data_IF_430073521042
#
_entry.id   IF_430073521042
#
_cell.length_a   1.000
_cell.length_b   1.000
_cell.length_c   1.000
_cell.angle_alpha   90.00
_cell.angle_beta   90.00
_cell.angle_gamma   90.00
#
_symmetry.space_group_name_H-M   'P 1'
#
loop_
_entity.id
_entity.type
_entity.pdbx_description
1 polymer ?
#
# COMPACT_ATOMS: atom_id res chain seq x y z
N UNK A 1 -41.56 50.68 98.82
CA UNK A 1 -40.98 51.00 97.59
C UNK A 1 -39.95 50.85 97.53
N UNK A 2 -39.40 50.36 96.00
CA UNK A 2 -37.85 50.53 95.58
C UNK A 2 -36.88 49.20 96.73
N UNK A 3 -36.32 47.97 95.16
CA UNK A 3 -36.23 48.12 94.09
C UNK A 3 -35.09 47.05 93.82
N UNK A 4 -34.88 46.08 92.76
CA UNK A 4 -34.23 44.85 92.73
C UNK A 4 -33.04 45.56 92.05
N UNK A 5 -31.98 45.21 92.47
CA UNK A 5 -30.75 45.30 91.41
C UNK A 5 -30.06 43.91 90.55
N UNK A 6 -30.49 44.39 89.11
CA UNK A 6 -29.70 43.74 87.89
C UNK A 6 -28.36 43.39 88.10
N UNK A 7 -27.81 41.92 88.43
CA UNK A 7 -26.84 41.65 88.01
C UNK A 7 -26.75 40.99 86.11
N UNK A 8 -26.42 42.34 85.36
CA UNK A 8 -26.45 42.19 84.05
C UNK A 8 -25.28 42.59 83.00
N UNK A 9 -23.61 42.19 83.61
CA UNK A 9 -22.96 42.61 83.11
C UNK A 9 -21.25 41.63 82.58
N UNK A 10 -21.57 40.30 83.19
CA UNK A 10 -20.78 39.02 83.26
C UNK A 10 -21.04 38.26 81.58
N UNK A 11 -22.58 38.51 81.42
CA UNK A 11 -22.86 37.70 80.06
C UNK A 11 -22.52 38.03 78.73
N UNK A 12 -22.01 39.41 78.87
CA UNK A 12 -21.27 40.41 77.19
C UNK A 12 -20.25 39.72 77.29
N UNK A 13 -19.04 39.64 77.80
CA UNK A 13 -17.95 38.87 77.50
C UNK A 13 -17.68 37.70 76.99
N UNK A 14 -18.68 36.67 77.35
CA UNK A 14 -18.85 34.95 77.15
C UNK A 14 -19.17 35.09 75.60
N UNK A 15 -20.34 36.03 75.01
CA UNK A 15 -20.75 36.17 74.21
C UNK A 15 -19.89 36.42 73.11
N UNK A 16 -19.04 37.57 73.24
CA UNK A 16 -17.71 38.21 72.03
C UNK A 16 -16.84 37.41 72.20
N UNK A 17 -16.26 36.35 73.11
CA UNK A 17 -15.47 35.46 73.23
C UNK A 17 -16.16 34.32 72.02
N UNK A 18 -17.46 33.70 72.26
CA UNK A 18 -17.82 33.33 71.04
C UNK A 18 -17.99 33.57 69.69
N UNK A 19 -18.46 34.43 69.91
CA UNK A 19 -18.32 35.42 68.21
C UNK A 19 -16.65 34.89 67.81
N UNK A 20 -16.16 35.67 68.37
CA UNK A 20 -14.42 35.98 68.07
C UNK A 20 -14.17 34.96 67.45
N UNK A 21 -14.46 33.37 68.38
CA UNK A 21 -13.78 32.16 68.24
C UNK A 21 -14.72 31.77 66.59
N UNK A 22 -16.36 31.76 66.47
CA UNK A 22 -17.06 31.57 65.80
C UNK A 22 -16.18 31.92 64.26
N UNK A 23 -16.36 33.39 64.24
CA UNK A 23 -15.94 34.51 62.95
C UNK A 23 -14.15 33.88 62.69
N UNK A 24 -12.98 33.30 63.43
CA UNK A 24 -12.38 32.56 63.49
C UNK A 24 -12.39 31.71 62.39
N UNK A 25 -13.17 30.42 63.36
CA UNK A 25 -13.21 28.72 62.71
C UNK A 25 -13.95 29.13 61.23
N UNK A 26 -14.55 30.29 60.87
CA UNK A 26 -15.44 30.00 59.57
C UNK A 26 -14.61 30.74 58.72
N UNK A 27 -13.48 31.71 59.06
CA UNK A 27 -12.81 32.46 58.25
C UNK A 27 -11.51 31.55 57.70
N UNK A 28 -11.19 30.41 59.16
CA UNK A 28 -10.16 29.61 58.55
C UNK A 28 -11.01 28.48 57.50
N UNK A 29 -12.49 28.29 57.81
CA UNK A 29 -12.80 27.30 56.66
C UNK A 29 -13.29 27.90 55.42
N UNK A 30 -13.67 29.31 55.30
CA UNK A 30 -13.77 29.91 53.85
C UNK A 30 -12.31 29.27 53.13
N UNK A 31 -11.43 29.86 53.96
CA UNK A 31 -10.10 30.15 53.30
C UNK A 31 -9.74 28.65 52.68
N UNK A 32 -9.85 27.24 53.71
CA UNK A 32 -9.51 25.94 53.11
C UNK A 32 -10.55 25.76 52.00
N UNK A 33 -11.88 26.41 51.62
CA UNK A 33 -12.73 26.02 50.72
C UNK A 33 -12.28 26.76 49.26
N UNK A 34 -12.23 27.63 49.57
CA UNK A 34 -11.41 28.78 48.54
C UNK A 34 -9.72 27.78 47.95
N UNK A 35 -9.10 27.53 48.68
CA UNK A 35 -7.84 26.73 48.46
C UNK A 35 -8.25 25.75 47.90
N UNK A 36 -9.13 24.74 48.12
CA UNK A 36 -9.50 23.31 47.65
C UNK A 36 -10.01 23.68 46.22
N UNK A 37 -11.31 24.61 45.93
CA UNK A 37 -11.82 25.05 44.80
C UNK A 37 -10.62 25.66 44.18
N UNK A 38 -9.96 26.31 44.44
CA UNK A 38 -8.85 27.16 43.44
C UNK A 38 -8.36 25.94 42.96
N UNK A 39 -7.46 25.08 43.65
CA UNK A 39 -6.88 23.57 43.45
C UNK A 39 -7.68 22.92 42.28
N UNK A 40 -9.13 22.42 42.33
CA UNK A 40 -9.91 21.56 41.63
C UNK A 40 -10.10 22.53 39.96
N UNK A 41 -10.09 23.79 39.96
CA UNK A 41 -10.22 24.35 38.74
C UNK A 41 -8.67 24.05 38.36
N UNK A 42 -7.68 24.08 38.97
CA UNK A 42 -6.35 24.25 37.76
C UNK A 42 -6.26 22.80 37.25
N UNK A 43 -6.43 21.77 38.24
CA UNK A 43 -6.45 20.05 37.91
C UNK A 43 -7.47 20.16 36.66
N UNK A 44 -8.25 20.83 37.03
CA UNK A 44 -9.33 20.32 36.06
C UNK A 44 -9.16 20.86 34.38
N UNK A 45 -8.47 22.08 34.79
CA UNK A 45 -7.69 22.83 33.56
C UNK A 45 -6.61 22.06 32.73
N UNK A 46 -5.76 21.54 33.80
CA UNK A 46 -4.60 20.87 33.27
C UNK A 46 -4.85 19.44 32.32
N UNK A 47 -6.31 19.02 32.90
CA UNK A 47 -6.66 17.54 32.52
C UNK A 47 -7.41 17.81 31.22
N UNK A 48 -7.89 18.84 31.32
CA UNK A 48 -8.43 19.81 30.04
C UNK A 48 -7.45 19.76 28.80
N UNK A 49 -6.62 20.77 28.54
CA UNK A 49 -5.92 20.96 28.31
C UNK A 49 -4.34 19.87 27.61
N UNK A 50 -4.69 18.88 28.83
CA UNK A 50 -3.74 17.40 28.68
C UNK A 50 -4.95 16.50 27.47
N UNK A 51 -5.79 16.46 27.29
CA UNK A 51 -6.96 15.32 26.82
C UNK A 51 -7.16 16.34 25.55
N UNK A 52 -7.30 17.34 25.34
CA UNK A 52 -6.92 17.92 24.12
C UNK A 52 -5.85 18.05 22.65
N UNK A 53 -4.78 17.94 24.13
CA UNK A 53 -3.31 17.80 23.07
C UNK A 53 -3.26 16.62 22.90
N UNK A 54 -3.81 15.48 23.60
CA UNK A 54 -3.72 13.60 22.94
C UNK A 54 -4.64 13.64 21.76
N UNK A 55 -5.96 14.70 21.87
CA UNK A 55 -7.05 14.34 20.78
C UNK A 55 -6.04 14.70 19.44
N UNK A 56 -5.60 16.20 19.64
CA UNK A 56 -4.93 16.20 18.35
C UNK A 56 -3.83 16.18 18.34
N UNK A 57 -2.78 15.09 19.08
CA UNK A 57 -1.98 14.28 18.85
C UNK A 57 -2.41 12.91 17.86
N UNK A 58 -3.82 11.88 18.40
CA UNK A 58 -4.27 11.14 17.75
C UNK A 58 -5.19 11.75 16.15
N UNK A 59 -5.55 12.97 16.10
CA UNK A 59 -5.73 13.03 14.47
C UNK A 59 -4.75 13.53 13.56
N UNK A 60 -3.75 13.82 14.20
CA UNK A 60 -2.22 13.81 13.37
C UNK A 60 -2.04 12.69 13.63
N UNK A 61 -1.86 11.60 14.03
CA UNK A 61 -1.63 10.06 13.85
C UNK A 61 -1.87 9.68 12.73
N UNK A 62 -3.69 9.47 12.62
CA UNK A 62 -4.58 8.95 11.40
C UNK A 62 -3.98 9.99 10.28
N UNK A 63 -4.14 11.22 10.38
CA UNK A 63 -3.64 11.92 8.99
C UNK A 63 -2.22 10.98 8.71
N UNK A 64 -1.54 10.88 9.24
CA UNK A 64 -0.06 10.25 8.93
C UNK A 64 -0.16 8.72 8.55
N UNK A 65 -1.35 8.21 9.45
CA UNK A 65 -2.14 6.24 8.60
C UNK A 65 -2.73 6.48 7.30
N UNK A 66 -3.21 7.57 7.27
CA UNK A 66 -3.78 7.52 5.54
C UNK A 66 -3.11 8.07 4.84
N UNK A 67 -1.74 8.81 4.86
CA UNK A 67 -0.50 9.25 3.89
C UNK A 67 -0.22 7.50 3.79
N UNK A 68 0.63 7.12 4.68
CA UNK A 68 1.18 5.95 4.78
C UNK A 68 0.27 4.75 3.60
N UNK A 69 -1.28 4.97 4.08
CA UNK A 69 -2.29 4.11 3.26
C UNK A 69 -2.77 4.50 1.96
N UNK A 70 -2.27 5.31 1.33
CA UNK A 70 -2.16 6.12 -0.13
C UNK A 70 -1.04 6.16 -0.82
N UNK A 71 0.03 6.22 -0.58
CA UNK A 71 1.07 6.36 -0.97
C UNK A 71 1.22 4.92 -1.98
N UNK A 72 1.32 5.20 -3.56
CA UNK A 72 1.29 4.04 -3.79
C UNK A 72 3.26 3.59 -3.70
N UNK A 73 3.15 1.83 -3.82
CA UNK A 73 4.74 1.32 -3.95
C UNK A 73 4.79 0.36 -4.94
N UNK A 74 6.05 0.24 -5.39
CA UNK A 74 6.15 -0.75 -6.38
C UNK A 74 5.87 -2.27 -6.02
N UNK A 75 6.13 -3.33 -6.57
CA UNK A 75 5.96 -4.44 -6.55
C UNK A 75 7.30 -5.28 -5.88
N UNK A 76 7.39 -6.51 -5.32
CA UNK A 76 8.51 -7.57 -5.65
C UNK A 76 8.20 -8.33 -5.73
N UNK A 77 9.48 -8.75 -6.47
CA UNK A 77 9.03 -10.50 -6.83
C UNK A 77 10.17 -11.27 -6.23
N UNK A 78 10.48 -10.46 -5.40
CA UNK A 78 10.88 -11.15 -3.89
C UNK A 78 10.25 -11.54 -3.00
N UNK A 79 10.83 -13.11 -1.53
CA UNK A 79 10.05 -12.99 -0.45
C UNK A 79 9.90 -11.55 -0.04
N UNK A 80 10.97 -11.58 0.28
CA UNK A 80 11.53 -10.24 1.23
C UNK A 80 11.78 -8.68 0.53
N UNK A 81 11.64 -8.18 1.05
CA UNK A 81 12.09 -6.78 0.95
C UNK A 81 13.34 -6.83 1.28
N UNK A 82 14.18 -5.90 0.16
CA UNK A 82 15.67 -5.45 0.14
C UNK A 82 15.67 -4.08 1.15
N UNK A 83 17.03 -3.93 1.48
CA UNK A 83 17.65 -2.56 1.83
C UNK A 83 16.86 -2.05 0.79
N UNK A 84 17.91 -2.24 0.00
CA UNK A 84 17.30 -1.12 -0.91
C UNK A 84 15.72 -0.59 -1.77
N UNK A 85 15.17 -1.70 -1.39
CA UNK A 85 13.61 -1.50 -2.11
C UNK A 85 13.19 -1.22 -0.83
N UNK A 86 13.48 -1.28 0.52
CA UNK A 86 12.94 -0.08 1.85
C UNK A 86 13.26 1.56 1.59
N UNK A 87 14.58 2.04 0.85
CA UNK A 87 15.29 3.00 0.94
C UNK A 87 14.23 3.76 -0.26
N UNK A 88 14.33 2.44 -1.28
CA UNK A 88 12.75 3.64 -2.35
C UNK A 88 11.13 3.72 -1.43
N UNK A 89 11.42 2.82 -1.29
CA UNK A 89 9.70 2.81 -0.19
C UNK A 89 9.97 4.27 0.60
N UNK A 90 10.99 4.87 1.18
CA UNK A 90 10.80 6.09 2.15
C UNK A 90 11.30 7.08 1.14
N UNK A 91 12.03 6.97 -0.13
CA UNK A 91 12.21 8.22 -0.89
C UNK A 91 10.69 8.51 -0.94
N UNK A 92 9.09 7.61 -1.86
CA UNK A 92 8.25 7.19 -2.53
C UNK A 92 7.14 7.98 -1.79
N UNK A 93 7.45 7.54 -0.29
CA UNK A 93 6.66 8.04 0.73
C UNK A 93 7.27 9.75 0.84
N UNK A 94 7.85 9.96 0.98
CA UNK A 94 8.47 11.33 1.06
C UNK A 94 8.02 11.83 -0.10
N UNK A 95 8.16 11.82 -1.33
CA UNK A 95 7.20 12.65 -2.46
C UNK A 95 6.29 12.75 -2.75
N UNK A 96 5.38 11.59 -2.00
CA UNK A 96 4.20 11.55 -2.06
C UNK A 96 3.12 12.24 -0.83
N UNK A 97 4.20 12.77 0.69
CA UNK A 97 3.32 13.24 0.90
C UNK A 97 3.96 14.58 0.88
N UNK A 98 4.63 15.02 0.48
CA UNK A 98 5.57 16.35 -0.28
C UNK A 98 4.20 17.10 -1.40
N UNK A 99 3.54 15.98 -2.03
CA UNK A 99 2.91 16.31 -3.55
C UNK A 99 1.55 16.52 -2.54
N UNK A 100 1.34 15.96 -1.41
CA UNK A 100 -0.57 16.36 -1.25
C UNK A 100 -0.92 17.56 -0.37
N UNK A 101 0.33 18.78 -0.57
CA UNK A 101 -0.21 20.01 -0.62
C UNK A 101 -0.86 20.07 1.22
N UNK A 102 -0.74 19.43 2.10
CA UNK A 102 -1.22 19.13 3.61
C UNK A 102 -1.50 20.59 4.16
N UNK A 103 -2.90 21.01 3.52
CA UNK A 103 -3.12 22.82 4.07
C UNK A 103 -2.68 23.78 4.38
N UNK A 104 -1.90 23.70 3.10
CA UNK A 104 -0.65 24.38 2.71
C UNK A 104 0.36 24.40 3.58
N UNK A 105 0.33 23.18 4.26
CA UNK A 105 1.81 23.45 5.47
C UNK A 105 2.71 22.75 4.35
N UNK A 106 4.16 23.42 4.90
CA UNK A 106 5.74 22.80 4.71
C UNK A 106 5.94 21.66 4.91
N UNK A 107 5.99 20.81 3.90
CA UNK A 107 6.59 19.29 4.34
C UNK A 107 8.24 19.66 4.22
N UNK A 108 8.90 19.14 5.04
CA UNK A 108 10.75 19.24 5.47
C UNK A 108 11.02 17.27 5.36
N UNK A 109 11.81 17.58 4.59
CA UNK A 109 12.59 16.05 4.50
C UNK A 109 14.10 15.73 4.62
N UNK A 110 14.49 14.89 4.97
CA UNK A 110 15.61 14.08 4.33
C UNK A 110 15.99 12.83 4.51
N UNK A 111 17.48 12.09 4.49
CA UNK A 111 17.40 10.58 4.20
C UNK A 111 16.61 9.68 5.39
N UNK A 112 16.73 10.43 6.37
CA UNK A 112 16.17 9.85 7.97
C UNK A 112 15.10 10.09 8.44
N UNK A 113 14.39 11.37 7.89
CA UNK A 113 13.11 12.22 8.62
C UNK A 113 12.27 12.73 7.63
N UNK A 114 11.06 12.50 8.13
CA UNK A 114 10.26 13.97 7.21
C UNK A 114 9.31 14.33 8.31
N UNK A 115 9.01 15.75 8.41
CA UNK A 115 8.24 16.43 9.15
C UNK A 115 7.01 17.39 8.59
N UNK A 116 5.84 17.45 8.65
CA UNK A 116 5.15 17.94 8.46
C UNK A 116 4.43 19.02 10.01
N UNK A 117 4.80 20.83 9.18
CA UNK A 117 4.78 21.56 10.30
C UNK A 117 3.16 21.31 10.57
N UNK A 118 2.90 22.62 12.02
CA UNK A 118 1.59 22.09 12.49
C UNK A 118 0.80 22.62 11.84
N UNK A 119 -0.29 21.74 12.26
CA UNK A 119 -1.80 21.94 11.76
C UNK A 119 -2.50 22.39 12.74
N UNK A 120 -3.82 23.46 12.32
CA UNK A 120 -4.20 23.36 13.53
C UNK A 120 -6.07 22.83 13.47
N UNK A 121 -6.19 22.06 14.55
CA UNK A 121 -7.50 21.79 14.44
C UNK A 121 -8.67 22.52 14.37
N UNK A 122 -9.57 22.90 13.24
CA UNK A 122 -10.47 23.34 12.81
C UNK A 122 -11.44 24.24 13.81
N UNK A 123 -11.79 25.18 14.37
CA UNK A 123 -12.48 25.69 15.48
C UNK A 123 -12.12 25.36 16.81
N UNK A 124 -10.53 25.66 16.89
CA UNK A 124 -9.65 25.31 18.18
C UNK A 124 -8.40 25.90 17.68
N UNK A 125 -7.90 25.99 19.19
CA UNK A 125 -6.20 26.40 19.08
C UNK A 125 -5.66 25.57 19.20
N UNK A 126 -6.07 23.95 19.65
CA UNK A 126 -4.85 22.79 19.41
C UNK A 126 -4.41 22.84 18.05
N UNK A 127 -3.22 22.00 18.31
CA UNK A 127 -2.41 22.39 16.68
C UNK A 127 -1.83 20.59 17.49
N UNK A 128 -1.21 20.05 15.78
CA UNK A 128 -0.46 18.59 15.36
C UNK A 128 0.40 18.98 14.81
N UNK A 129 1.27 18.14 14.83
CA UNK A 129 2.44 18.20 13.84
C UNK A 129 2.70 16.63 13.77
N UNK A 130 3.49 16.23 12.57
CA UNK A 130 3.68 15.04 12.14
C UNK A 130 4.95 14.69 11.79
N UNK A 131 5.36 13.71 12.48
CA UNK A 131 7.05 12.94 11.83
C UNK A 131 6.94 12.00 11.12
N UNK A 132 7.72 11.37 10.68
CA UNK A 132 7.94 10.22 9.96
C UNK A 132 9.11 9.99 10.35
N UNK A 133 10.21 9.27 11.04
CA UNK A 133 11.62 8.67 11.05
C UNK A 133 11.64 7.34 10.94
N UNK A 134 13.02 7.19 10.06
CA UNK A 134 13.24 5.68 9.74
C UNK A 134 14.26 5.35 10.92
N UNK A 135 14.17 3.76 11.48
CA UNK A 135 15.21 2.71 12.29
C UNK A 135 16.40 3.23 11.77
N UNK A 136 16.96 4.03 12.22
CA UNK A 136 18.74 3.60 11.90
C UNK A 136 19.26 2.32 11.97
N UNK A 137 18.86 1.12 12.50
CA UNK A 137 19.25 0.15 12.65
C UNK A 137 18.24 -0.95 11.69
N UNK A 138 17.19 -0.79 11.13
CA UNK A 138 16.69 -1.30 10.31
C UNK A 138 15.70 -0.72 9.44
N UNK A 139 16.52 -0.24 8.19
CA UNK A 139 15.82 0.59 7.09
C UNK A 139 14.17 -0.08 6.48
N UNK A 140 13.61 -1.12 7.26
CA UNK A 140 12.46 -1.40 6.72
C UNK A 140 11.47 -1.14 7.82
N UNK A 141 11.76 -0.46 8.97
CA UNK A 141 11.39 0.42 10.29
C UNK A 141 11.00 1.32 9.85
N UNK A 142 9.78 2.07 9.84
CA UNK A 142 9.01 3.85 9.84
C UNK A 142 8.61 3.82 11.27
N UNK A 143 8.88 4.76 11.82
CA UNK A 143 8.19 5.10 12.82
C UNK A 143 7.25 6.27 12.64
N UNK A 144 6.25 6.43 12.66
CA UNK A 144 5.41 7.72 12.66
C UNK A 144 5.23 8.15 14.05
N UNK A 145 4.88 9.54 14.47
CA UNK A 145 5.12 9.97 15.22
C UNK A 145 3.61 11.44 15.82
N UNK A 146 3.02 11.76 16.03
CA UNK A 146 2.46 13.20 16.03
C UNK A 146 2.36 13.30 17.55
N UNK A 147 2.46 14.70 17.56
CA UNK A 147 2.94 15.78 18.76
C UNK A 147 1.27 16.28 18.47
N UNK A 148 0.88 16.94 19.56
CA UNK A 148 -0.76 17.58 19.95
C UNK A 148 0.02 18.60 21.00
N UNK A 149 -0.50 19.93 20.52
CA UNK A 149 -0.51 20.96 21.47
C UNK A 149 -1.51 21.46 22.04
N UNK A 150 -1.51 21.89 23.16
CA UNK A 150 -2.78 22.99 23.22
C UNK A 150 -2.74 23.71 24.54
N UNK A 151 -2.50 25.28 24.78
CA UNK A 151 -2.19 25.93 26.10
C UNK A 151 -0.96 25.54 26.78
N UNK A 152 -0.04 25.31 25.98
CA UNK A 152 1.08 24.92 26.91
C UNK A 152 1.29 23.89 27.29
N UNK A 153 -0.14 22.76 26.94
CA UNK A 153 0.37 21.49 27.31
C UNK A 153 0.42 20.38 25.65
N UNK A 154 1.79 19.45 25.71
CA UNK A 154 2.04 18.87 24.62
C UNK A 154 1.73 17.26 24.79
N UNK A 155 1.72 16.61 23.85
CA UNK A 155 1.02 14.93 23.97
C UNK A 155 1.75 14.69 22.54
N UNK A 156 2.66 13.46 22.69
CA UNK A 156 3.16 12.34 21.60
C UNK A 156 2.52 11.38 21.51
N UNK A 157 2.15 10.65 20.40
CA UNK A 157 1.68 9.28 20.41
C UNK A 157 2.31 8.77 19.00
N UNK A 158 2.92 7.49 18.96
CA UNK A 158 3.51 7.10 17.65
C UNK A 158 3.00 6.23 17.53
N UNK A 159 3.32 5.26 16.18
CA UNK A 159 3.43 3.32 15.75
C UNK A 159 4.83 3.26 15.08
N UNK A 160 4.97 2.21 15.22
CA UNK A 160 6.10 1.69 14.26
C UNK A 160 5.55 0.86 13.55
N UNK A 161 5.70 0.99 12.34
CA UNK A 161 5.27 0.49 10.87
C UNK A 161 6.44 -0.59 10.38
N UNK A 162 6.32 -1.68 9.75
CA UNK A 162 7.24 -2.62 9.20
C UNK A 162 6.71 -2.35 7.65
N UNK A 163 7.56 -2.34 7.14
CA UNK A 163 7.86 -2.23 5.47
C UNK A 163 8.19 -3.52 5.12
N UNK A 164 6.55 -4.40 4.65
CA UNK A 164 6.83 -5.77 4.17
C UNK A 164 6.16 -6.01 2.69
N UNK A 165 6.58 -6.96 2.11
CA UNK A 165 5.63 -7.26 0.67
C UNK A 165 4.29 -7.70 1.45
N UNK A 166 3.28 -7.04 0.40
CA UNK A 166 1.99 -7.92 0.37
C UNK A 166 1.94 -9.06 0.34
N UNK A 167 0.72 -9.38 1.03
CA UNK A 167 0.68 -10.91 0.98
C UNK A 167 -0.49 -11.25 0.05
N UNK A 168 -0.27 -11.02 -0.58
CA UNK A 168 -1.49 -10.84 -1.55
C UNK A 168 -1.50 -11.87 -2.41
N UNK A 169 -2.41 -13.26 -2.70
CA UNK A 169 -2.28 -14.17 -3.01
C UNK A 169 -1.52 -14.29 -3.99
N UNK A 170 -0.11 -15.37 -4.46
CA UNK A 170 -0.32 -15.39 -5.80
C UNK A 170 -1.16 -16.16 -6.63
N UNK A 171 -1.44 -15.37 -7.62
CA UNK A 171 -2.96 -15.36 -8.82
C UNK A 171 -2.37 -16.75 -9.56
N UNK A 172 -2.14 -18.11 -8.88
CA UNK A 172 -1.34 -19.01 -9.93
C UNK A 172 -2.30 -20.18 -9.92
N UNK A 173 -2.82 -20.52 -11.36
CA UNK A 173 -3.40 -21.88 -10.58
C UNK A 173 -2.18 -22.85 -10.02
N UNK A 174 -1.28 -23.04 -11.42
CA UNK A 174 0.01 -23.91 -10.67
C UNK A 174 1.24 -23.19 -10.72
N UNK A 175 2.03 -22.86 -9.53
CA UNK A 175 3.33 -22.04 -9.56
C UNK A 175 4.50 -22.94 -8.68
N UNK A 176 5.45 -22.71 -9.76
CA UNK A 176 6.81 -24.27 -9.01
C UNK A 176 8.09 -23.36 -8.97
N UNK A 177 8.78 -24.07 -8.36
CA UNK A 177 9.78 -23.46 -8.31
C UNK A 177 10.73 -24.33 -9.48
N UNK A 178 10.38 -25.63 -9.37
CA UNK A 178 11.05 -26.66 -10.79
C UNK A 178 10.63 -26.43 -12.52
N UNK A 179 11.19 -27.40 -12.71
CA UNK A 179 10.33 -28.00 -13.89
C UNK A 179 9.42 -28.09 -13.90
N UNK A 180 8.04 -27.98 -14.96
CA UNK A 180 6.86 -28.72 -14.97
C UNK A 180 6.92 -29.48 -16.01
N UNK A 181 6.16 -30.74 -15.69
CA UNK A 181 5.52 -31.50 -17.01
C UNK A 181 4.62 -31.99 -16.92
N UNK A 182 3.43 -31.30 -17.80
CA UNK A 182 2.19 -31.88 -18.00
C UNK A 182 1.73 -32.32 -19.34
N UNK A 183 1.61 -33.31 -18.99
CA UNK A 183 1.26 -34.59 -20.01
C UNK A 183 -0.34 -35.19 -20.32
N UNK A 184 -0.63 -36.07 -21.37
CA UNK A 184 -1.94 -36.48 -21.28
C UNK A 184 -2.75 -35.66 -21.37
N UNK A 185 -4.44 -35.66 -21.38
CA UNK A 185 -5.42 -34.87 -21.07
C UNK A 185 -5.64 -34.12 -19.96
N UNK A 186 -4.70 -33.00 -19.65
CA UNK A 186 -4.67 -32.41 -18.74
C UNK A 186 -5.38 -31.18 -18.76
N UNK A 187 -6.56 -30.39 -18.76
CA UNK A 187 -7.25 -29.26 -18.36
C UNK A 187 -6.65 -28.71 -17.04
N UNK A 188 -5.83 -26.95 -17.35
CA UNK A 188 -5.68 -26.37 -16.56
C UNK A 188 -6.53 -24.98 -16.52
N UNK A 189 -6.87 -24.46 -15.27
CA UNK A 189 -7.83 -23.26 -15.41
C UNK A 189 -7.20 -22.63 -14.39
N UNK A 190 -6.31 -21.53 -15.46
CA UNK A 190 -5.55 -19.93 -15.17
C UNK A 190 -4.23 -20.30 -15.19
N UNK A 191 -3.60 -18.90 -14.75
CA UNK A 191 -1.81 -18.85 -15.06
C UNK A 191 -1.23 -20.31 -14.35
N UNK A 192 -0.41 -20.67 -15.25
CA UNK A 192 0.85 -21.31 -14.57
C UNK A 192 2.30 -20.40 -14.32
N UNK A 193 3.45 -20.86 -13.25
CA UNK A 193 4.17 -19.78 -13.23
C UNK A 193 5.21 -20.67 -13.08
N UNK A 194 6.47 -20.57 -12.96
CA UNK A 194 7.77 -21.60 -13.19
C UNK A 194 9.34 -20.15 -12.46
N UNK A 195 9.55 -20.61 -11.33
CA UNK A 195 11.20 -19.94 -10.83
C UNK A 195 12.25 -20.36 -11.42
N UNK A 196 12.08 -21.47 -12.43
CA UNK A 196 13.29 -22.36 -13.00
C UNK A 196 13.63 -21.46 -14.10
N UNK A 197 15.52 -21.39 -13.84
CA UNK A 197 15.82 -20.37 -14.75
C UNK A 197 17.33 -20.80 -14.87
N UNK A 198 17.30 -22.80 -15.12
CA UNK A 198 18.40 -23.07 -15.93
C UNK A 198 18.08 -23.04 -17.29
N UNK A 199 18.10 -21.88 -17.81
CA UNK A 199 18.03 -21.81 -19.63
C UNK A 199 18.44 -23.23 -20.31
N UNK A 200 19.27 -24.31 -20.12
CA UNK A 200 20.03 -25.61 -20.83
C UNK A 200 18.49 -26.16 -21.11
N UNK A 201 17.62 -26.02 -20.19
CA UNK A 201 16.61 -26.79 -20.10
C UNK A 201 15.17 -26.58 -20.02
N UNK A 202 14.05 -26.96 -20.58
CA UNK A 202 12.90 -25.90 -20.26
C UNK A 202 12.35 -26.11 -18.99
N UNK A 203 11.59 -25.08 -18.95
CA UNK A 203 11.07 -24.69 -17.21
C UNK A 203 9.52 -25.41 -17.35
N UNK A 204 8.69 -25.72 -18.49
CA UNK A 204 7.93 -26.83 -19.06
C UNK A 204 7.75 -27.31 -20.33
N UNK A 205 7.28 -28.36 -19.99
CA UNK A 205 6.80 -29.31 -21.15
C UNK A 205 5.32 -29.85 -21.24
N UNK A 206 4.98 -29.41 -22.36
CA UNK A 206 3.44 -29.91 -22.53
C UNK A 206 3.20 -30.83 -23.62
N UNK A 207 2.27 -31.56 -23.98
CA UNK A 207 1.69 -32.03 -24.78
C UNK A 207 0.98 -31.96 -25.91
N UNK A 208 0.57 -32.06 -26.60
CA UNK A 208 -0.58 -31.45 -27.58
C UNK A 208 -2.08 -31.89 -27.12
N UNK A 209 -2.06 -32.76 -26.41
CA UNK A 209 -2.93 -32.98 -25.48
C UNK A 209 -3.78 -32.03 -24.12
N UNK A 210 -2.76 -31.52 -23.99
CA UNK A 210 -2.47 -30.19 -22.02
C UNK A 210 -3.29 -28.75 -23.12
N UNK A 211 -4.22 -28.64 -22.10
CA UNK A 211 -5.15 -26.89 -22.28
C UNK A 211 -4.55 -26.49 -21.20
N UNK A 212 -3.86 -25.57 -21.23
CA UNK A 212 -3.43 -23.83 -19.97
C UNK A 212 -4.16 -22.84 -20.58
N UNK A 213 -5.66 -22.83 -19.67
CA UNK A 213 -6.74 -21.73 -20.02
C UNK A 213 -5.86 -20.67 -19.53
N UNK A 214 -5.35 -20.45 -19.47
CA UNK A 214 -4.07 -19.16 -19.08
C UNK A 214 -2.77 -19.09 -19.62
N UNK A 215 -1.84 -17.84 -19.22
CA UNK A 215 -0.92 -18.00 -19.51
C UNK A 215 0.10 -18.58 -18.48
N UNK A 216 1.17 -18.85 -19.33
CA UNK A 216 2.06 -19.75 -18.89
C UNK A 216 3.79 -18.46 -19.32
N UNK A 217 4.08 -18.37 -17.63
CA UNK A 217 5.22 -17.38 -17.10
C UNK A 217 6.47 -17.72 -16.57
N UNK A 218 6.96 -17.63 -16.90
CA UNK A 218 8.78 -17.92 -16.48
C UNK A 218 9.63 -16.64 -16.21
N UNK A 219 10.24 -17.10 -15.73
CA UNK A 219 11.63 -16.08 -15.40
C UNK A 219 13.05 -15.99 -16.40
N UNK A 220 12.83 -17.11 -17.77
CA UNK A 220 13.82 -17.16 -18.00
C UNK A 220 13.56 -15.87 -19.13
N UNK A 221 14.53 -14.89 -19.99
CA UNK A 221 14.54 -14.17 -20.82
C UNK A 221 14.51 -14.44 -22.02
N UNK A 222 13.45 -14.39 -23.13
CA UNK A 222 13.20 -14.92 -24.66
C UNK A 222 14.96 -15.05 -25.44
N UNK A 223 15.61 -13.52 -25.47
CA UNK A 223 16.75 -13.32 -26.01
C UNK A 223 17.72 -14.40 -25.34
N UNK A 224 17.73 -15.09 -24.14
CA UNK A 224 18.81 -16.25 -23.94
C UNK A 224 18.07 -17.89 -24.23
N UNK A 225 16.76 -17.77 -24.93
CA UNK A 225 16.51 -19.29 -25.27
C UNK A 225 17.14 -19.38 -26.60
N UNK A 226 17.12 -18.55 -27.73
CA UNK A 226 18.14 -18.63 -29.22
C UNK A 226 19.46 -19.09 -29.03
N UNK A 227 20.10 -19.62 -28.03
CA UNK A 227 21.36 -20.36 -28.33
C UNK A 227 21.31 -21.48 -27.87
N UNK A 228 19.76 -21.84 -27.69
CA UNK A 228 19.65 -23.53 -27.02
C UNK A 228 18.87 -24.50 -28.04
N UNK A 229 18.27 -25.97 -27.44
CA UNK A 229 18.46 -26.89 -28.67
C UNK A 229 16.30 -26.61 -28.71
N UNK A 230 16.03 -25.63 -27.73
CA UNK A 230 14.25 -25.49 -27.66
C UNK A 230 13.66 -24.51 -27.43
N UNK A 231 12.57 -24.02 -27.76
CA UNK A 231 12.26 -23.08 -28.13
C UNK A 231 10.34 -23.60 -26.79
N UNK A 232 9.57 -22.04 -26.39
CA UNK A 232 8.56 -22.37 -25.78
C UNK A 232 7.27 -22.75 -26.74
N UNK A 233 7.49 -21.59 -27.96
CA UNK A 233 6.55 -21.44 -28.92
C UNK A 233 7.55 -21.00 -30.10
N UNK A 234 6.68 -21.46 -30.90
CA UNK A 234 7.11 -21.08 -32.58
C UNK A 234 7.06 -19.65 -32.94
N UNK A 235 7.93 -18.68 -33.48
CA UNK A 235 8.24 -17.62 -33.21
C UNK A 235 8.33 -17.28 -35.19
N UNK A 236 8.05 -15.65 -35.14
CA UNK A 236 8.29 -14.88 -36.51
C UNK A 236 10.07 -14.51 -36.40
N UNK A 237 10.38 -14.19 -37.43
CA UNK A 237 11.77 -13.55 -37.46
C UNK A 237 11.71 -11.86 -36.52
N UNK A 238 10.46 -11.49 -35.97
CA UNK A 238 10.60 -10.29 -35.00
C UNK A 238 10.27 -11.01 -33.40
N UNK A 239 10.15 -12.08 -33.27
CA UNK A 239 10.02 -12.71 -32.23
C UNK A 239 8.11 -12.93 -32.01
N UNK A 240 7.36 -12.79 -32.58
CA UNK A 240 6.13 -13.13 -32.33
C UNK A 240 5.60 -14.33 -32.43
N UNK A 241 4.72 -14.32 -31.92
CA UNK A 241 4.04 -16.22 -31.81
C UNK A 241 3.37 -16.52 -33.46
N UNK A 242 3.37 -18.12 -33.95
CA UNK A 242 3.02 -18.11 -35.21
C UNK A 242 1.76 -18.52 -35.25
N UNK A 243 0.65 -18.19 -35.81
CA UNK A 243 -0.80 -18.89 -35.68
C UNK A 243 -1.37 -19.43 -37.60
N UNK A 244 -1.62 -20.65 -37.54
CA UNK A 244 -2.48 -20.87 -38.72
C UNK A 244 -3.90 -19.38 -39.15
N UNK A 245 -3.68 -19.08 -39.90
CA UNK A 245 -5.23 -18.63 -40.37
C UNK A 245 -6.96 -19.52 -40.54
N UNK A 246 -6.11 -20.60 -40.61
CA UNK A 246 -7.66 -21.86 -40.63
C UNK A 246 -8.48 -21.95 -41.43
N UNK A 247 -8.10 -20.49 -42.17
CA UNK A 247 -9.26 -19.97 -43.38
C UNK A 247 -8.47 -19.07 -44.89
N UNK A 248 -9.09 -19.03 -46.16
CA UNK A 248 -8.37 -18.10 -46.76
C UNK A 248 -8.68 -16.32 -46.12
N UNK A 249 -7.92 -15.53 -45.84
CA UNK A 249 -7.50 -14.32 -45.43
C UNK A 249 -7.50 -13.57 -46.79
N UNK A 250 -7.85 -12.02 -46.44
CA UNK A 250 -7.78 -11.14 -47.34
C UNK A 250 -6.67 -9.87 -47.33
N UNK A 251 -5.74 -9.03 -47.78
CA UNK A 251 -5.12 -7.68 -47.55
C UNK A 251 -6.56 -6.76 -47.13
N UNK A 252 -6.14 -5.37 -47.10
CA UNK A 252 -6.71 -4.09 -46.79
C UNK A 252 -7.83 -3.95 -48.11
N UNK A 253 -7.14 -3.89 -49.47
CA UNK A 253 -7.70 -3.99 -50.80
C UNK A 253 -8.55 -5.22 -50.70
N UNK A 254 -8.97 -6.28 -50.47
CA UNK A 254 -9.61 -7.14 -50.88
C UNK A 254 -8.71 -8.29 -51.62
N UNK A 255 -7.67 -8.47 -51.48
CA UNK A 255 -6.97 -9.26 -52.56
C UNK A 255 -6.56 -10.59 -51.19
N UNK A 256 -6.76 -12.19 -52.04
CA UNK A 256 -6.64 -13.39 -51.08
C UNK A 256 -4.91 -13.11 -51.29
N UNK A 257 -4.72 -13.39 -49.75
CA UNK A 257 -2.90 -13.53 -49.38
C UNK A 257 -3.22 -15.37 -49.80
N UNK A 258 -1.78 -15.16 -50.17
CA UNK A 258 -1.24 -16.83 -50.10
C UNK A 258 -0.46 -17.32 -48.96
N UNK A 259 0.07 -16.44 -47.61
CA UNK A 259 0.29 -17.34 -46.37
C UNK A 259 -0.67 -17.62 -45.45
N UNK A 260 -0.68 -18.62 -44.69
CA UNK A 260 -1.67 -19.77 -44.35
C UNK A 260 -1.47 -19.41 -43.00
N UNK A 261 0.04 -18.55 -42.79
CA UNK A 261 0.50 -18.39 -41.31
C UNK A 261 0.19 -16.82 -40.73
N UNK A 262 0.59 -16.20 -39.62
CA UNK A 262 0.65 -15.01 -39.22
C UNK A 262 1.23 -14.35 -37.94
N UNK A 263 0.78 -13.41 -37.72
CA UNK A 263 1.14 -13.13 -36.23
C UNK A 263 -0.19 -12.34 -35.17
N UNK A 264 -0.43 -11.83 -34.22
CA UNK A 264 -1.12 -11.32 -33.62
C UNK A 264 -0.98 -9.65 -33.31
N UNK A 265 -1.69 -8.60 -33.41
CA UNK A 265 -1.16 -7.41 -32.42
C UNK A 265 -2.02 -7.16 -30.93
N UNK A 266 -1.75 -5.85 -30.87
CA UNK A 266 -2.44 -5.78 -29.21
C UNK A 266 -3.82 -5.64 -29.52
N UNK A 267 -4.74 -5.75 -30.41
CA UNK A 267 -6.33 -5.88 -30.30
C UNK A 267 -6.79 -7.36 -30.24
N UNK A 268 -5.19 -8.20 -30.17
CA UNK A 268 -5.66 -9.74 -30.23
C UNK A 268 -6.43 -10.43 -31.87
N UNK A 269 -5.71 -9.67 -32.65
CA UNK A 269 -6.29 -9.85 -34.34
C UNK A 269 -5.07 -10.34 -34.95
N UNK A 270 -5.46 -11.47 -36.03
CA UNK A 270 -4.68 -12.30 -36.75
C UNK A 270 -4.25 -10.72 -37.83
N UNK A 271 -2.61 -10.62 -37.86
CA UNK A 271 -1.96 -10.07 -38.58
C UNK A 271 -1.17 -11.22 -39.83
N UNK A 272 -0.85 -10.47 -40.98
CA UNK A 272 0.21 -11.53 -42.08
C UNK A 272 1.61 -11.23 -41.12
N UNK A 273 3.30 -12.23 -41.52
CA UNK A 273 4.28 -12.37 -41.25
C UNK A 273 5.01 -10.92 -41.28
N UNK A 274 4.40 -9.40 -41.77
CA UNK A 274 5.31 -8.48 -42.11
C UNK A 274 4.14 -7.86 -41.18
N UNK A 275 3.23 -8.24 -39.92
CA UNK A 275 2.58 -7.23 -39.69
C UNK A 275 1.46 -6.08 -39.92
N UNK A 276 1.10 -6.74 -41.14
CA UNK A 276 -0.05 -5.92 -41.71
C UNK A 276 -1.45 -6.74 -41.16
N UNK A 277 -2.67 -6.22 -40.97
CA UNK A 277 -3.67 -6.08 -40.38
C UNK A 277 -4.38 -7.71 -41.78
N UNK A 278 -5.31 -8.73 -41.31
CA UNK A 278 -5.60 -10.00 -42.42
C UNK A 278 -7.33 -9.40 -41.89
N UNK A 279 -7.64 -10.17 -42.73
CA UNK A 279 -9.36 -9.62 -42.96
C UNK A 279 -9.92 -10.88 -43.42
N UNK A 280 -11.39 -11.31 -43.30
CA UNK A 280 -12.32 -12.55 -43.35
C UNK A 280 -12.90 -11.97 -44.80
N UNK A 281 -13.45 -12.39 -45.66
CA UNK A 281 -14.56 -12.19 -46.95
C UNK A 281 -15.49 -11.25 -46.95
N UNK A 282 -15.82 -10.71 -45.33
CA UNK A 282 -16.58 -9.69 -45.66
C UNK A 282 -15.93 -8.85 -44.74
N UNK A 283 -15.13 -8.38 -45.05
CA UNK A 283 -13.80 -7.39 -45.02
C UNK A 283 -13.86 -7.32 -43.33
N UNK A 284 -14.09 -7.88 -42.12
CA UNK A 284 -14.13 -8.14 -40.77
C UNK A 284 -12.28 -8.51 -40.23
N UNK A 285 -11.93 -7.67 -39.32
CA UNK A 285 -10.40 -8.48 -38.79
C UNK A 285 -10.49 -9.71 -38.32
N UNK A 286 -9.96 -10.61 -38.36
CA UNK A 286 -9.79 -11.85 -37.56
C UNK A 286 -9.62 -12.11 -36.55
N UNK A 287 -10.20 -12.24 -35.23
CA UNK A 287 -9.87 -12.74 -33.94
C UNK A 287 -8.97 -13.56 -33.64
N UNK A 288 -8.00 -13.50 -32.76
CA UNK A 288 -7.27 -15.12 -32.78
C UNK A 288 -7.54 -15.98 -31.91
N UNK A 289 -7.24 -17.33 -32.77
CA UNK A 289 -8.20 -18.62 -31.55
C UNK A 289 -6.32 -19.24 -31.49
N UNK A 290 -6.57 -19.32 -30.26
CA UNK A 290 -4.86 -19.57 -29.73
C UNK A 290 -5.03 -21.05 -29.84
N UNK A 291 -6.20 -21.95 -30.09
CA UNK A 291 -6.16 -23.31 -30.61
C UNK A 291 -5.26 -23.60 -32.04
N UNK A 292 -5.07 -22.27 -32.67
CA UNK A 292 -4.60 -22.35 -34.01
C UNK A 292 -2.90 -22.22 -34.14
N UNK A 293 -2.62 -21.96 -33.24
CA UNK A 293 -1.26 -21.91 -32.85
C UNK A 293 -0.31 -23.23 -33.61
N UNK A 294 1.02 -22.31 -33.75
CA UNK A 294 1.81 -23.52 -34.67
C UNK A 294 2.65 -23.59 -33.46
N UNK A 295 2.95 -25.11 -33.67
CA UNK A 295 4.27 -25.24 -32.68
C UNK A 295 5.02 -26.44 -33.92
N UNK A 296 6.35 -26.28 -33.11
CA UNK A 296 7.48 -26.89 -33.92
C UNK A 296 7.96 -27.90 -33.36
N UNK A 297 8.98 -28.70 -33.99
CA UNK A 297 9.59 -29.65 -33.19
C UNK A 297 10.49 -29.71 -32.21
N UNK A 298 10.72 -28.74 -32.71
CA UNK A 298 11.69 -27.67 -30.97
C UNK A 298 11.13 -27.12 -29.97
N UNK A 299 9.40 -27.14 -29.92
CA UNK A 299 8.44 -26.54 -28.80
C UNK A 299 8.53 -27.18 -27.89
N UNK A 300 8.49 -27.09 -26.68
CA UNK A 300 8.81 -27.37 -25.46
C UNK A 300 7.02 -27.67 -25.28
N UNK A 301 7.02 -26.41 -25.48
CA UNK A 301 5.07 -26.35 -25.08
C UNK A 301 4.41 -26.60 -26.79
N UNK A 302 3.69 -27.73 -26.35
CA UNK A 302 2.65 -28.52 -27.58
C UNK A 302 1.43 -28.13 -27.67
N UNK A 303 0.56 -27.85 -26.57
CA UNK A 303 -0.84 -27.76 -25.70
C UNK A 303 -1.13 -26.59 -26.15
N UNK A 304 -2.69 -26.02 -25.79
CA UNK A 304 -3.36 -24.97 -25.83
C UNK A 304 -2.52 -24.18 -24.97
N UNK A 305 -2.52 -22.90 -24.93
CA UNK A 305 -2.12 -22.23 -24.11
C UNK A 305 -2.89 -20.71 -24.60
N UNK A 306 -2.67 -19.73 -23.49
CA UNK A 306 -3.16 -18.15 -24.87
C UNK A 306 -2.18 -17.66 -24.65
N UNK A 307 -0.85 -17.50 -23.46
CA UNK A 307 0.41 -16.96 -24.35
C UNK A 307 1.48 -17.06 -23.45
N UNK A 308 2.74 -16.97 -23.98
CA UNK A 308 4.05 -17.08 -22.90
C UNK A 308 4.73 -15.81 -22.46
N UNK A 309 4.91 -15.52 -20.72
CA UNK A 309 5.17 -14.61 -20.84
C UNK A 309 6.17 -14.40 -20.00
N UNK A 310 7.52 -14.09 -20.88
CA UNK A 310 8.95 -13.96 -20.51
C UNK A 310 9.33 -13.17 -19.18
N UNK A 311 10.21 -13.26 -18.70
CA UNK A 311 10.76 -12.24 -17.74
C UNK A 311 11.58 -11.15 -18.92
N UNK A 312 10.71 -9.73 -18.62
CA UNK A 312 11.23 -8.85 -18.87
C UNK A 312 11.77 -7.81 -17.72
N UNK A 313 13.07 -7.62 -17.18
CA UNK A 313 13.63 -7.20 -16.03
C UNK A 313 13.24 -5.63 -15.99
#
# INVERSE_FOLDING_TARGET
MSTACKSKHRAKGTALILSMLFVLVFSALAVSFATLSGSNVQVASNQHRVNTSLYAAQSGLDCGRYLVNTVLLDQTNLNYVSDTQAEKVWSDLCAHVAAQGLDGKTVAYDANELTIEGMTLNGSDATFAVRFCRDAADPKTIVLQSTGSHNGATRTVGITMSITKDREILHYAMAGRGRMWLTGDTTIYGDIFSTWNNKYVSPFNTTSETSILGKVNTVIQKDSLGSYHYDLETLDGNGNPLFSFGQTVYDAEGNALADTIGTIDEDLCLTDTDGNPVFDENGNRIPVDFENRVYSSADELQGYHENVEYYDP
#
